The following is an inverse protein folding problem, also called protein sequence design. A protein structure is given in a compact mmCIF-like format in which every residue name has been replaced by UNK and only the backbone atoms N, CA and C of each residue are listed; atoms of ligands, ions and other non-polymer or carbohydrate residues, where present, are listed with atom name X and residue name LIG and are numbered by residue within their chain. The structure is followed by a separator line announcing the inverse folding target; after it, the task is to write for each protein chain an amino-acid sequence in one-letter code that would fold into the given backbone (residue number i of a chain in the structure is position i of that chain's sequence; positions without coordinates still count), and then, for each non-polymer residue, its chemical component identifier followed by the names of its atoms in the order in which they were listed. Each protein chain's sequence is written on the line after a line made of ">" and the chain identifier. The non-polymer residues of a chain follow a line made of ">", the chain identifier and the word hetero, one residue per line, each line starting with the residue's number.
data_IF_711484904203
#
_entry.id   IF_711484904203
#
_cell.length_a   1.000
_cell.length_b   1.000
_cell.length_c   1.000
_cell.angle_alpha   90.00
_cell.angle_beta   90.00
_cell.angle_gamma   90.00
#
_symmetry.space_group_name_H-M   'P 1'
#
loop_
_entity.id
_entity.type
_entity.pdbx_description
1 polymer ?
#
# COMPACT_ATOMS: atom_id res chain seq x y z
N UNK A 1 -0.68 -0.86 -13.24
CA UNK A 1 -0.05 -1.65 -14.14
C UNK A 1 -0.49 -2.02 -15.88
N UNK A 2 0.18 -2.57 -16.43
CA UNK A 2 0.06 -2.29 -17.96
C UNK A 2 0.00 -3.78 -18.51
N UNK A 3 -0.66 -4.49 -19.00
CA UNK A 3 -1.01 -5.90 -19.45
C UNK A 3 -1.11 -6.10 -20.51
N UNK A 4 0.10 -7.00 -21.29
CA UNK A 4 0.32 -7.15 -22.70
C UNK A 4 -0.03 -8.38 -23.03
N UNK A 5 -0.51 -8.33 -23.85
CA UNK A 5 -0.41 -10.01 -25.03
C UNK A 5 0.71 -10.02 -25.66
N UNK A 6 1.92 -11.03 -25.40
CA UNK A 6 3.08 -10.90 -27.12
C UNK A 6 3.32 -11.86 -27.19
N UNK A 7 1.94 -12.68 -27.07
CA UNK A 7 1.56 -14.43 -27.76
C UNK A 7 0.61 -13.87 -29.27
N UNK A 8 0.75 -14.81 -30.11
CA UNK A 8 0.04 -14.85 -30.92
C UNK A 8 -1.37 -15.69 -31.13
N UNK A 9 -2.09 -15.76 -29.81
CA UNK A 9 -2.88 -16.81 -29.96
C UNK A 9 -3.63 -15.66 -29.06
N UNK A 10 -5.29 -15.21 -29.08
CA UNK A 10 -6.16 -14.69 -28.40
C UNK A 10 -6.03 -15.12 -26.48
N UNK A 11 -5.75 -14.45 -25.59
CA UNK A 11 -5.94 -14.52 -24.35
C UNK A 11 -7.35 -14.81 -24.02
N UNK A 12 -8.05 -15.77 -23.28
CA UNK A 12 -9.47 -15.65 -22.92
C UNK A 12 -9.25 -15.64 -21.01
N UNK A 13 -10.44 -15.03 -20.76
CA UNK A 13 -10.71 -15.61 -19.25
C UNK A 13 -9.28 -15.34 -18.02
N UNK A 14 -8.97 -13.84 -18.43
CA UNK A 14 -7.54 -13.31 -17.98
C UNK A 14 -8.44 -13.22 -16.00
N UNK A 15 -8.21 -13.61 -15.29
CA UNK A 15 -8.08 -13.79 -13.89
C UNK A 15 -6.49 -13.14 -13.16
N UNK A 16 -6.85 -12.38 -12.02
CA UNK A 16 -5.49 -11.44 -11.55
C UNK A 16 -5.99 -12.04 -10.00
N UNK A 17 -4.70 -12.08 -9.24
CA UNK A 17 -4.04 -12.90 -8.32
C UNK A 17 -2.79 -11.98 -7.60
N UNK A 18 -2.73 -12.10 -6.38
CA UNK A 18 -1.88 -11.02 -5.54
C UNK A 18 -1.39 -12.20 -4.43
N UNK A 19 -0.14 -11.99 -4.08
CA UNK A 19 0.56 -12.24 -2.95
C UNK A 19 1.41 -11.57 -2.39
N UNK A 20 0.48 -10.72 -0.76
CA UNK A 20 0.51 -9.90 -0.42
C UNK A 20 0.88 -10.58 1.41
N UNK A 21 1.79 -9.94 1.93
CA UNK A 21 1.85 -9.93 3.45
C UNK A 21 0.26 -10.33 3.96
N UNK A 22 0.78 -11.19 5.28
CA UNK A 22 -0.51 -11.30 5.88
C UNK A 22 -1.39 -10.72 7.10
N UNK A 23 -2.48 -10.05 6.47
CA UNK A 23 -3.43 -9.41 6.58
C UNK A 23 -3.60 -7.97 5.81
N UNK A 24 -2.91 -7.94 4.60
CA UNK A 24 -3.34 -6.99 3.53
C UNK A 24 -4.33 -7.48 2.68
N UNK A 25 -4.76 -6.50 1.73
CA UNK A 25 -5.45 -6.70 0.55
C UNK A 25 -4.97 -6.09 -0.47
N UNK A 26 -5.06 -6.89 -1.57
CA UNK A 26 -5.09 -6.07 -2.85
C UNK A 26 -6.37 -6.52 -4.17
N UNK A 27 -6.81 -5.34 -4.13
CA UNK A 27 -7.92 -4.99 -5.10
C UNK A 27 -8.08 -4.43 -6.35
N UNK A 28 -8.76 -5.51 -7.49
CA UNK A 28 -8.13 -4.88 -8.93
C UNK A 28 -8.85 -4.67 -9.92
N UNK A 29 -8.99 -3.73 -10.75
CA UNK A 29 -10.07 -2.97 -11.07
C UNK A 29 -9.23 -2.98 -12.90
N UNK A 30 -9.76 -3.56 -13.90
CA UNK A 30 -11.55 -4.76 -13.03
C UNK A 30 -10.70 -5.81 -13.46
N UNK A 31 -12.17 -6.92 -12.50
CA UNK A 31 -11.80 -7.93 -11.34
C UNK A 31 -11.07 -8.93 -12.43
N UNK A 32 -11.33 -9.00 -13.62
CA UNK A 32 -11.42 -9.86 -14.92
C UNK A 32 -10.84 -8.85 -16.14
N UNK A 33 -10.39 -9.80 -17.01
CA UNK A 33 -10.48 -9.61 -18.67
C UNK A 33 -10.97 -10.57 -19.42
N UNK A 34 -12.06 -10.59 -20.12
CA UNK A 34 -12.51 -11.90 -20.79
C UNK A 34 -11.95 -12.30 -21.64
N UNK A 35 -11.10 -10.94 -22.84
CA UNK A 35 -10.17 -11.37 -24.38
C UNK A 35 -9.05 -10.11 -24.04
N UNK A 36 -8.01 -10.65 -24.70
CA UNK A 36 -6.82 -9.80 -25.01
C UNK A 36 -6.40 -10.44 -26.19
N UNK A 37 -6.85 -9.58 -27.44
CA UNK A 37 -6.07 -9.82 -28.64
C UNK A 37 -4.43 -10.02 -28.73
N UNK A 38 -4.12 -11.00 -29.76
CA UNK A 38 -2.48 -11.11 -30.28
C UNK A 38 -1.47 -9.47 -29.96
N UNK A 39 -0.47 -9.14 -29.43
CA UNK A 39 -0.11 -7.78 -29.01
C UNK A 39 -1.33 -6.38 -28.95
N UNK A 40 -2.29 -7.04 -28.31
CA UNK A 40 -3.01 -5.47 -27.18
C UNK A 40 -2.66 -5.31 -25.83
N UNK A 41 -2.87 -4.41 -25.54
CA UNK A 41 -2.68 -3.98 -23.79
C UNK A 41 -4.00 -3.47 -23.81
N UNK A 42 -4.05 -3.68 -22.08
CA UNK A 42 -5.30 -3.65 -21.01
C UNK A 42 -4.32 -3.11 -19.84
N UNK A 43 -4.81 -1.75 -19.99
CA UNK A 43 -4.53 -0.87 -17.98
C UNK A 43 -5.43 -1.56 -17.08
N UNK A 44 -4.58 -2.16 -16.01
CA UNK A 44 -5.23 -3.04 -14.74
C UNK A 44 -4.84 -1.75 -13.54
N UNK A 45 -6.05 -1.58 -12.97
CA UNK A 45 -5.71 -0.91 -11.43
C UNK A 45 -5.36 -1.82 -10.54
N UNK A 46 -4.63 -1.77 -9.78
CA UNK A 46 -4.49 -2.58 -7.95
C UNK A 46 -4.29 -1.96 -7.52
N UNK A 47 -5.08 -1.64 -6.23
CA UNK A 47 -5.77 -1.00 -4.99
C UNK A 47 -4.79 -1.53 -3.73
N UNK A 48 -3.86 -1.71 -3.10
CA UNK A 48 -2.98 -2.25 -2.05
C UNK A 48 -3.28 -1.55 -1.29
N UNK A 49 -4.14 -2.27 -0.20
CA UNK A 49 -4.01 -1.92 1.14
C UNK A 49 -3.25 -2.08 2.45
N UNK A 50 -2.28 -1.83 3.00
CA UNK A 50 -1.34 -2.09 4.20
C UNK A 50 -2.05 -2.80 5.20
N UNK A 51 -1.86 -3.64 6.18
CA UNK A 51 -2.54 -4.32 7.34
C UNK A 51 -2.14 -2.93 7.89
N UNK A 52 -3.43 -2.63 9.18
CA UNK A 52 -3.30 -1.37 10.17
C UNK A 52 -1.90 -2.17 11.09
N UNK A 53 -1.53 -3.38 11.08
CA UNK A 53 -0.82 -3.57 12.21
C UNK A 53 0.69 -3.72 11.18
N UNK A 54 1.19 -3.15 10.19
CA UNK A 54 2.12 -3.21 9.50
C UNK A 54 3.55 -2.68 10.33
N UNK A 55 4.38 -3.31 10.25
CA UNK A 55 5.72 -2.47 10.74
C UNK A 55 6.15 -1.85 9.76
N UNK A 56 6.87 -0.52 9.91
CA UNK A 56 7.10 0.50 9.07
C UNK A 56 8.87 0.00 8.14
N UNK A 57 8.79 -0.50 7.24
CA UNK A 57 9.29 -1.37 6.39
C UNK A 57 9.29 -1.61 5.04
N UNK A 58 10.11 -2.13 4.04
CA UNK A 58 9.97 -2.75 2.48
C UNK A 58 9.03 -3.88 2.94
N UNK A 59 8.24 -4.11 2.22
CA UNK A 59 7.44 -5.24 1.40
C UNK A 59 7.16 -5.68 0.05
N UNK A 60 7.61 -6.69 -0.34
CA UNK A 60 7.26 -7.42 -1.46
C UNK A 60 5.59 -7.56 -1.51
N UNK A 61 4.86 -7.35 -2.48
CA UNK A 61 3.93 -7.56 -3.23
C UNK A 61 4.01 -8.63 -4.68
N UNK A 62 3.81 -9.22 -4.45
CA UNK A 62 3.73 -9.99 -6.08
C UNK A 62 2.30 -10.07 -6.92
N UNK A 63 2.25 -9.58 -7.90
CA UNK A 63 0.94 -9.33 -8.62
C UNK A 63 0.67 -10.56 -9.75
N UNK A 64 0.19 -11.26 -9.98
CA UNK A 64 -0.73 -12.16 -11.51
C UNK A 64 -1.43 -12.31 -12.36
N UNK A 65 -1.47 -11.95 -13.24
CA UNK A 65 -2.26 -12.26 -14.05
C UNK A 65 -2.33 -13.42 -14.92
N UNK A 66 -3.15 -14.42 -15.46
CA UNK A 66 -3.37 -15.50 -15.70
C UNK A 66 -4.55 -15.96 -16.13
N UNK A 67 -4.14 -17.07 -17.41
CA UNK A 67 -5.06 -17.65 -18.40
C UNK A 67 -4.78 -19.64 -17.86
N UNK A 68 -5.49 -20.30 -18.45
CA UNK A 68 -5.18 -21.90 -18.59
C UNK A 68 -4.11 -21.66 -19.34
N UNK A 69 -3.18 -21.18 -20.46
CA UNK A 69 -2.42 -20.97 -21.51
C UNK A 69 -0.98 -20.79 -21.14
N UNK A 70 -1.15 -19.30 -19.94
CA UNK A 70 -0.05 -19.19 -19.69
C UNK A 70 -0.53 -17.97 -18.17
N UNK A 71 0.57 -17.04 -17.60
CA UNK A 71 0.98 -16.48 -16.41
C UNK A 71 1.82 -15.61 -16.67
N UNK A 72 1.27 -14.30 -16.16
CA UNK A 72 3.12 -13.52 -16.03
C UNK A 72 2.68 -12.61 -14.82
N UNK A 73 4.04 -12.42 -14.04
CA UNK A 73 4.18 -11.73 -13.34
C UNK A 73 5.25 -10.63 -12.99
N UNK A 74 4.17 -9.94 -11.97
CA UNK A 74 5.24 -8.43 -11.50
C UNK A 74 5.50 -8.57 -10.08
N UNK A 75 6.83 -8.26 -9.73
CA UNK A 75 6.90 -7.66 -8.08
C UNK A 75 7.24 -6.23 -8.20
N UNK A 76 6.39 -5.85 -7.11
CA UNK A 76 5.96 -4.09 -6.34
C UNK A 76 6.29 -4.39 -5.04
N UNK A 77 7.73 -3.49 -5.09
CA UNK A 77 8.21 -3.34 -3.47
C UNK A 77 6.88 -1.70 -2.87
N UNK A 78 6.76 -2.18 -1.83
CA UNK A 78 5.29 -1.35 -1.15
C UNK A 78 6.44 -0.64 0.62
N UNK A 79 6.84 0.52 0.62
CA UNK A 79 7.59 1.15 1.89
C UNK A 79 6.13 1.55 2.26
N UNK A 80 5.96 0.90 3.70
CA UNK A 80 5.04 1.12 4.62
C UNK A 80 5.86 2.50 5.71
N UNK A 81 5.75 3.31 5.74
CA UNK A 81 6.04 4.19 6.57
C UNK A 81 5.03 4.65 8.26
N UNK A 82 5.53 4.42 9.40
CA UNK A 82 4.63 5.65 10.43
C UNK A 82 4.91 6.87 10.31
N UNK A 83 3.11 7.37 10.86
CA UNK A 83 2.71 8.42 10.96
C UNK A 83 4.10 9.50 12.29
N UNK A 84 4.69 10.56 11.56
CA UNK A 84 5.11 11.48 12.82
C UNK A 84 4.05 12.51 13.19
N UNK A 85 3.00 12.40 12.93
CA UNK A 85 1.51 12.95 13.29
C UNK A 85 1.47 12.96 15.11
N UNK A 86 2.12 11.35 15.28
CA UNK A 86 2.25 11.21 16.85
C UNK A 86 3.20 11.65 17.94
N UNK A 87 4.30 12.12 16.92
CA UNK A 87 5.82 12.45 17.55
C UNK A 87 5.68 14.30 17.67
N UNK A 88 5.34 14.57 16.91
CA UNK A 88 4.24 15.83 17.00
C UNK A 88 3.78 16.37 17.99
N UNK A 89 2.20 15.79 18.28
CA UNK A 89 1.30 15.39 19.43
C UNK A 89 2.30 15.37 20.42
N UNK A 90 2.73 14.42 20.87
CA UNK A 90 3.32 13.90 22.13
C UNK A 90 4.37 15.09 22.13
N UNK A 91 5.51 16.28 20.89
CA UNK A 91 6.28 17.29 21.30
C UNK A 91 5.21 18.34 21.90
N UNK A 92 3.84 18.31 21.72
CA UNK A 92 3.32 19.23 22.04
C UNK A 92 2.77 19.37 23.81
N UNK A 93 2.66 17.96 24.07
CA UNK A 93 1.92 17.48 25.18
C UNK A 93 2.98 17.78 26.09
N UNK A 94 4.52 17.57 25.94
CA UNK A 94 5.64 17.81 26.38
C UNK A 94 6.02 19.75 27.13
N UNK A 95 6.01 20.16 25.56
CA UNK A 95 5.98 21.98 25.83
C UNK A 95 4.82 22.13 26.58
N UNK A 96 3.66 21.79 26.53
CA UNK A 96 2.59 22.41 27.26
C UNK A 96 3.21 21.80 29.07
N UNK A 97 2.63 21.07 29.44
CA UNK A 97 4.11 20.39 30.58
C UNK A 97 4.82 21.46 31.21
N UNK A 98 6.02 21.99 30.29
CA UNK A 98 6.88 22.40 30.59
C UNK A 98 6.55 23.65 30.68
N UNK A 99 5.75 24.48 30.19
CA UNK A 99 4.72 26.21 29.70
C UNK A 99 3.93 26.13 31.03
N UNK A 100 3.11 25.06 31.61
CA UNK A 100 2.51 25.09 32.83
C UNK A 100 3.21 24.70 33.95
N UNK A 101 4.55 24.06 34.13
CA UNK A 101 5.16 23.96 35.27
C UNK A 101 6.03 25.56 35.35
N UNK A 102 6.37 26.22 34.05
CA UNK A 102 6.84 27.40 34.67
C UNK A 102 6.08 28.32 35.17
N UNK A 103 4.82 28.23 34.38
CA UNK A 103 3.70 29.04 34.88
C UNK A 103 3.25 29.10 36.21
N UNK A 104 3.36 28.22 36.73
CA UNK A 104 2.96 27.54 38.30
C UNK A 104 4.60 28.49 38.97
N UNK A 105 5.84 27.59 38.98
CA UNK A 105 6.75 28.81 39.26
C UNK A 105 6.24 30.17 39.59
N UNK A 106 6.26 30.55 38.27
CA UNK A 106 6.14 31.82 38.03
C UNK A 106 5.27 32.52 38.87
N UNK A 107 4.00 32.07 39.37
CA UNK A 107 2.68 32.11 40.35
C UNK A 107 3.02 32.41 41.44
N UNK A 108 3.51 31.05 41.87
CA UNK A 108 3.34 30.51 42.97
C UNK A 108 5.09 31.08 43.87
N UNK A 109 6.11 31.19 43.59
CA UNK A 109 7.59 31.36 43.93
C UNK A 109 8.15 32.76 44.01
N UNK A 110 6.94 33.52 44.23
CA UNK A 110 6.71 34.86 44.39
C UNK A 110 6.68 35.29 46.12
N UNK A 111 6.37 34.87 46.71
CA UNK A 111 6.05 34.81 48.08
C UNK A 111 7.53 34.27 48.64
#
# INVERSE_FOLDING_TARGET
>A
MELRNKGSAVLNNINFYSNEPSGWSVNFDPKTIDTLEPGENRRVTAAIKAGNDAIAGDYLVTLSAGTRETRGEAEMRVTVKTSTLWGIVGLLIVLAVVAGVYGAFRYYGRR
#
